data_IF_360366741182
#
_entry.id   IF_360366741182
#
_cell.length_a   1.000
_cell.length_b   1.000
_cell.length_c   1.000
_cell.angle_alpha   90.00
_cell.angle_beta   90.00
_cell.angle_gamma   90.00
#
_symmetry.space_group_name_H-M   'P 1'
#
loop_
_entity.id
_entity.type
_entity.pdbx_description
1 polymer ?
#
# COMPACT_ATOMS: atom_id res chain seq x y z
N UNK A 1 1.19 -5.06 -9.89
CA UNK A 1 2.84 -5.41 -9.67
C UNK A 1 2.97 -4.08 -11.40
N UNK A 2 3.93 -3.56 -10.84
CA UNK A 2 4.82 -2.32 -11.58
C UNK A 2 6.28 -3.06 -11.91
N UNK A 3 6.91 -2.03 -12.72
CA UNK A 3 8.29 -3.11 -13.14
C UNK A 3 8.97 -2.69 -11.62
N UNK A 4 8.96 -1.62 -10.95
CA UNK A 4 9.98 -0.97 -9.94
C UNK A 4 9.55 -2.18 -8.50
N UNK A 5 8.12 -2.82 -8.39
CA UNK A 5 8.15 -3.60 -7.74
C UNK A 5 8.54 -4.78 -8.06
N UNK A 6 8.31 -5.62 -9.31
CA UNK A 6 8.97 -6.60 -9.74
C UNK A 6 10.56 -6.45 -9.54
N UNK A 7 11.40 -5.27 -9.95
CA UNK A 7 12.69 -5.43 -9.40
C UNK A 7 13.09 -5.64 -7.49
N UNK A 8 12.51 -4.85 -6.69
CA UNK A 8 12.43 -5.20 -5.91
C UNK A 8 12.14 -6.32 -5.49
N UNK A 9 10.87 -7.19 -5.90
CA UNK A 9 10.48 -8.46 -5.45
C UNK A 9 12.03 -9.65 -5.57
N UNK A 10 12.14 -9.25 -7.34
CA UNK A 10 13.43 -10.48 -7.69
C UNK A 10 14.52 -10.23 -6.64
N UNK A 11 14.80 -8.66 -6.11
CA UNK A 11 15.98 -8.75 -5.45
C UNK A 11 15.68 -9.81 -4.10
N UNK A 12 14.44 -9.71 -2.91
CA UNK A 12 14.77 -10.20 -2.11
C UNK A 12 13.87 -11.47 -1.77
N UNK A 13 12.65 -12.26 -2.98
CA UNK A 13 12.13 -13.09 -3.02
C UNK A 13 12.64 -14.28 -2.22
N UNK A 14 11.77 -14.46 -1.30
CA UNK A 14 12.56 -15.89 -0.69
C UNK A 14 12.30 -17.63 -2.11
N UNK A 15 12.32 -18.57 -1.48
CA UNK A 15 11.66 -19.91 -2.41
C UNK A 15 10.40 -19.39 -2.45
N UNK A 16 9.80 -19.56 -1.18
CA UNK A 16 7.91 -19.86 -0.88
C UNK A 16 7.90 -18.66 -1.48
N UNK A 17 8.29 -17.66 -1.50
CA UNK A 17 7.24 -16.30 -2.44
C UNK A 17 7.39 -16.40 -3.89
N UNK A 18 8.59 -16.85 -4.55
CA UNK A 18 8.72 -17.09 -6.08
C UNK A 18 7.53 -18.53 -6.28
N UNK A 19 7.78 -19.20 -5.70
CA UNK A 19 6.36 -20.50 -6.29
C UNK A 19 5.13 -20.02 -6.05
N UNK A 20 5.23 -18.89 -4.91
CA UNK A 20 3.63 -18.60 -5.05
C UNK A 20 3.27 -17.63 -5.90
N UNK A 21 4.21 -16.74 -6.59
CA UNK A 21 4.31 -15.88 -7.63
C UNK A 21 4.15 -16.91 -8.60
N UNK A 22 4.60 -17.62 -8.89
CA UNK A 22 4.64 -18.38 -10.68
C UNK A 22 3.16 -19.24 -10.40
N UNK A 23 2.48 -19.75 -9.10
CA UNK A 23 1.15 -19.90 -8.96
C UNK A 23 -0.37 -18.90 -9.42
N UNK A 24 0.62 -17.55 -8.92
CA UNK A 24 -0.79 -16.31 -8.83
C UNK A 24 -0.64 -16.01 -10.43
N UNK A 25 0.51 -16.18 -10.80
CA UNK A 25 0.79 -15.92 -12.63
C UNK A 25 -0.23 -16.54 -13.43
N UNK A 26 -0.16 -18.28 -13.24
CA UNK A 26 -0.86 -18.97 -14.09
C UNK A 26 -2.36 -19.18 -13.58
N UNK A 27 -2.54 -18.73 -12.64
CA UNK A 27 -4.00 -18.38 -12.36
C UNK A 27 -4.42 -16.61 -12.74
N UNK A 28 -3.60 -16.09 -12.96
CA UNK A 28 -4.33 -15.35 -13.69
C UNK A 28 -4.38 -13.80 -12.27
N UNK A 29 -4.14 -14.05 -11.42
CA UNK A 29 -4.11 -13.40 -9.93
C UNK A 29 -2.98 -12.12 -10.22
N UNK A 30 -2.53 -12.31 -10.87
CA UNK A 30 -1.31 -10.92 -10.86
C UNK A 30 -1.99 -10.32 -12.15
N UNK A 31 -2.51 -8.56 -11.45
CA UNK A 31 -2.31 -7.38 -12.11
C UNK A 31 -1.21 -6.65 -12.75
N UNK A 32 -0.73 -6.58 -13.63
CA UNK A 32 0.25 -5.81 -14.19
C UNK A 32 -0.18 -3.97 -14.12
N UNK A 33 0.42 -3.36 -13.76
CA UNK A 33 -0.04 -1.92 -13.34
C UNK A 33 1.20 -1.30 -13.83
N UNK A 34 1.18 0.04 -15.28
CA UNK A 34 2.47 0.65 -15.13
C UNK A 34 2.38 1.56 -14.21
N UNK A 35 4.29 2.23 -13.50
CA UNK A 35 4.40 3.01 -12.74
C UNK A 35 4.20 4.29 -12.97
N UNK A 36 3.48 5.15 -12.26
CA UNK A 36 3.16 6.75 -12.64
C UNK A 36 4.15 7.24 -11.40
N UNK A 37 5.30 8.28 -12.44
CA UNK A 37 5.81 8.65 -11.86
C UNK A 37 5.21 10.09 -11.06
N UNK A 38 4.06 10.58 -11.72
CA UNK A 38 3.57 11.10 -11.03
C UNK A 38 3.10 11.73 -10.01
N UNK A 39 2.62 10.47 -9.37
CA UNK A 39 1.58 10.21 -8.37
C UNK A 39 2.96 10.30 -6.95
N UNK A 40 3.58 8.92 -7.51
CA UNK A 40 5.20 9.01 -6.95
C UNK A 40 5.66 10.24 -6.60
N UNK A 41 5.84 11.06 -7.80
CA UNK A 41 7.09 11.94 -7.40
C UNK A 41 5.70 13.46 -6.59
N UNK A 42 4.60 13.52 -6.50
CA UNK A 42 3.38 14.22 -5.76
C UNK A 42 3.66 14.07 -4.32
N UNK A 43 3.71 12.52 -3.94
CA UNK A 43 3.94 11.82 -2.32
C UNK A 43 5.22 12.27 -1.92
N UNK A 44 6.10 12.25 -2.96
CA UNK A 44 7.85 12.57 -2.50
C UNK A 44 7.52 14.30 -2.28
N UNK A 45 6.76 15.23 -2.64
CA UNK A 45 7.12 16.70 -2.39
C UNK A 45 6.03 16.40 -1.31
N UNK A 46 5.03 16.33 -1.20
CA UNK A 46 4.10 16.31 -0.16
C UNK A 46 4.90 16.02 1.53
N UNK A 47 5.19 14.89 1.01
CA UNK A 47 6.25 14.59 2.25
C UNK A 47 7.53 15.41 2.59
N UNK A 48 8.33 15.74 1.54
CA UNK A 48 8.91 17.35 2.34
C UNK A 48 8.43 18.38 2.69
N UNK A 49 6.95 18.51 2.05
CA UNK A 49 6.53 19.95 2.87
C UNK A 49 6.21 19.16 4.12
N UNK A 50 5.32 17.94 4.36
CA UNK A 50 4.96 17.97 5.84
C UNK A 50 6.25 18.01 6.58
N UNK A 51 7.17 17.43 6.56
CA UNK A 51 8.86 17.33 7.08
C UNK A 51 9.08 18.90 7.04
N UNK A 52 9.10 19.65 6.53
CA UNK A 52 9.58 21.10 7.01
C UNK A 52 8.77 21.70 7.86
N UNK A 53 7.37 21.06 7.82
CA UNK A 53 6.18 22.27 8.44
C UNK A 53 6.22 21.14 10.01
N UNK A 54 7.17 20.25 10.00
CA UNK A 54 7.19 19.32 11.33
C UNK A 54 5.91 18.24 11.80
N UNK A 55 5.01 18.11 10.71
CA UNK A 55 4.19 17.13 10.78
C UNK A 55 4.64 15.71 10.61
N UNK A 56 6.13 15.55 10.40
CA UNK A 56 6.23 14.02 10.19
C UNK A 56 7.38 14.31 10.30
N UNK A 57 8.39 13.55 11.32
CA UNK A 57 10.61 13.46 11.21
C UNK A 57 10.48 12.64 9.99
N UNK A 58 12.22 12.84 9.68
CA UNK A 58 12.99 12.23 9.05
C UNK A 58 13.02 11.03 9.00
N UNK A 59 12.89 10.05 10.53
CA UNK A 59 12.34 8.80 10.08
C UNK A 59 11.25 8.20 9.63
N UNK A 60 9.90 8.39 9.96
CA UNK A 60 8.41 8.79 9.13
C UNK A 60 8.74 8.93 7.90
N UNK A 61 9.38 10.08 7.31
CA UNK A 61 9.56 10.37 5.81
C UNK A 61 10.04 9.04 4.99
N UNK A 62 11.36 8.85 5.51
CA UNK A 62 12.10 8.04 5.01
C UNK A 62 11.64 6.49 4.83
N UNK A 63 10.73 6.20 6.00
CA UNK A 63 9.64 4.72 6.05
C UNK A 63 9.06 4.53 4.95
N UNK A 64 8.05 5.98 5.25
CA UNK A 64 6.96 6.25 3.92
C UNK A 64 7.51 5.67 2.72
N UNK A 65 8.66 6.63 2.12
CA UNK A 65 9.38 7.00 0.79
C UNK A 65 9.44 5.58 0.29
N UNK A 66 9.97 4.90 1.34
CA UNK A 66 10.62 3.29 0.58
C UNK A 66 9.54 2.59 0.19
N UNK A 67 8.78 2.24 1.32
CA UNK A 67 7.10 1.70 0.51
C UNK A 67 5.77 2.30 -0.18
N UNK A 68 6.73 3.76 -0.51
CA UNK A 68 5.72 4.30 -1.33
C UNK A 68 4.78 3.45 -3.19
N UNK A 69 6.15 2.44 -3.37
CA UNK A 69 5.70 1.93 -4.25
C UNK A 69 4.73 0.94 -4.16
N UNK A 70 4.18 0.61 -2.66
CA UNK A 70 3.04 -0.21 -2.31
C UNK A 70 1.77 0.84 -2.52
N UNK A 71 1.95 1.88 -2.36
CA UNK A 71 0.48 2.88 -2.89
C UNK A 71 0.40 3.49 -3.74
N UNK A 72 1.27 3.38 -4.36
CA UNK A 72 1.09 3.82 -6.21
C UNK A 72 0.39 2.79 -6.94
N UNK A 73 1.01 1.53 -6.54
CA UNK A 73 0.38 0.20 -6.98
C UNK A 73 -0.65 -0.30 -6.77
N UNK A 74 -1.67 0.08 -5.20
CA UNK A 74 -3.05 -0.14 -4.86
C UNK A 74 -3.67 0.92 -5.82
N UNK A 75 -3.37 1.75 -5.65
CA UNK A 75 -4.16 3.08 -6.43
C UNK A 75 -4.55 3.30 -8.06
N UNK A 76 -3.12 2.15 -8.43
CA UNK A 76 -3.78 1.65 -10.09
C UNK A 76 -4.63 0.49 -10.20
N UNK A 77 -4.93 -0.27 -8.77
CA UNK A 77 -5.31 -1.76 -8.93
C UNK A 77 -6.97 -1.68 -8.17
N UNK A 78 -6.91 -2.10 -7.48
CA UNK A 78 -8.28 -1.73 -6.20
C UNK A 78 -8.35 -0.69 -5.28
N UNK A 79 -7.24 -0.23 -4.62
CA UNK A 79 -7.78 0.39 -4.01
C UNK A 79 -7.11 -0.17 -2.04
N UNK A 80 -6.83 -1.06 -2.67
CA UNK A 80 -6.87 -2.24 -1.49
C UNK A 80 -4.83 -2.46 -0.82
N UNK A 81 -4.78 -2.42 -0.22
CA UNK A 81 -3.77 -3.40 1.04
C UNK A 81 -3.51 -4.11 2.01
N UNK A 82 -3.21 -5.37 0.89
CA UNK A 82 -3.21 -6.34 2.54
C UNK A 82 -1.96 -6.45 3.02
N UNK A 83 -1.45 -5.72 4.57
CA UNK A 83 -0.73 -6.05 4.85
C UNK A 83 -0.20 -5.92 6.61
N UNK A 84 1.00 -6.74 7.22
CA UNK A 84 1.31 -6.42 8.53
C UNK A 84 1.76 -5.43 9.00
N UNK A 85 2.23 -4.44 8.36
CA UNK A 85 2.85 -3.58 8.90
C UNK A 85 2.01 -2.50 9.27
N UNK A 86 1.84 -2.79 10.53
CA UNK A 86 0.54 -1.21 11.05
C UNK A 86 1.31 -0.27 11.26
N UNK A 87 2.31 0.06 11.24
CA UNK A 87 3.41 1.14 11.77
C UNK A 87 3.35 2.11 10.06
N UNK A 88 3.44 1.27 9.15
CA UNK A 88 3.21 2.02 7.95
C UNK A 88 2.03 2.34 7.85
N UNK A 89 0.83 1.50 7.88
CA UNK A 89 -0.86 1.94 8.23
C UNK A 89 -0.96 3.32 8.56
N UNK A 90 -0.05 3.26 10.07
CA UNK A 90 -0.37 4.54 11.16
C UNK A 90 0.42 5.79 9.76
N UNK A 91 1.36 5.56 9.85
CA UNK A 91 1.95 7.10 9.27
C UNK A 91 1.28 7.31 8.10
N UNK A 92 1.05 6.25 7.36
CA UNK A 92 0.25 6.52 5.86
C UNK A 92 -1.13 7.48 6.51
N UNK A 93 -2.09 7.48 7.54
CA UNK A 93 -3.31 7.91 8.64
C UNK A 93 -2.89 9.28 8.54
N UNK A 94 -1.71 9.55 8.89
CA UNK A 94 -0.59 11.32 9.01
C UNK A 94 -0.86 11.70 7.63
N UNK A 95 -0.96 10.94 6.86
CA UNK A 95 -0.77 11.88 4.92
C UNK A 95 -1.82 11.57 4.72
N UNK A 96 -2.97 10.64 4.93
CA UNK A 96 -4.18 10.64 3.80
C UNK A 96 -4.97 11.88 4.45
N UNK A 97 -5.21 12.82 5.03
CA UNK A 97 -5.96 14.33 4.96
C UNK A 97 -5.48 14.99 3.95
N UNK A 98 -4.35 15.17 3.66
CA UNK A 98 -3.49 15.93 2.81
C UNK A 98 -3.34 15.31 1.21
N UNK A 99 -3.77 13.85 1.27
CA UNK A 99 -3.73 13.27 0.00
C UNK A 99 -5.05 12.58 -0.28
N UNK A 100 -5.42 12.51 -1.56
CA UNK A 100 -6.95 11.81 -1.87
C UNK A 100 -6.69 10.40 -1.94
N UNK A 101 -5.20 10.33 -3.02
CA UNK A 101 -4.99 9.04 -3.21
C UNK A 101 -4.50 7.84 -2.09
N UNK A 102 -4.46 8.61 -1.03
CA UNK A 102 -3.65 8.22 -0.11
C UNK A 102 -4.95 7.58 0.77
N UNK A 103 -5.81 8.78 1.49
CA UNK A 103 -6.88 8.76 1.80
C UNK A 103 -8.29 7.70 1.52
N UNK A 104 -8.08 7.32 0.20
CA UNK A 104 -9.23 6.14 -0.21
C UNK A 104 -8.81 4.92 -0.17
N UNK A 105 -7.39 4.56 -0.02
CA UNK A 105 -6.93 3.13 0.18
C UNK A 105 -7.11 2.81 1.30
N UNK A 106 -8.10 1.38 0.90
CA UNK A 106 -8.41 0.44 2.41
C UNK A 106 -7.30 -0.47 2.97
N UNK A 107 -6.86 -0.47 4.36
CA UNK A 107 -5.62 -0.98 4.61
C UNK A 107 -6.40 -2.16 5.77
N UNK A 108 -5.92 -3.84 5.34
CA UNK A 108 -6.31 -4.36 6.24
C UNK A 108 -5.02 -5.47 6.70
N UNK A 109 -4.68 -5.50 7.94
CA UNK A 109 -3.82 -6.58 8.45
C UNK A 109 -4.67 -7.51 8.55
N UNK A 110 -3.90 -8.51 7.68
CA UNK A 110 -4.37 -10.07 8.08
C UNK A 110 -4.19 -11.37 9.19
N UNK A 111 -3.13 -10.55 10.07
CA UNK A 111 -3.01 -11.11 11.14
C UNK A 111 -4.05 -10.67 12.36
N UNK A 112 -4.34 -9.55 12.00
CA UNK A 112 -5.02 -8.76 13.09
C UNK A 112 -6.83 -9.46 12.73
N UNK A 113 -7.20 -9.98 14.18
CA UNK A 113 -8.88 -10.40 14.23
C UNK A 113 -9.82 -9.61 13.87
N UNK A 114 -9.63 -8.49 14.55
CA UNK A 114 -10.42 -7.33 14.01
C UNK A 114 -10.57 -6.72 12.81
N UNK A 115 -9.96 -7.04 12.08
CA UNK A 115 -9.69 -6.47 10.74
C UNK A 115 -10.06 -8.04 9.87
N UNK A 116 -10.45 -8.79 10.54
CA UNK A 116 -11.70 -10.23 9.89
C UNK A 116 -11.12 -10.29 8.14
N UNK A 117 -9.36 -10.20 8.37
CA UNK A 117 -9.41 -10.33 6.61
C UNK A 117 -9.94 -11.36 5.90
N UNK A 118 -9.82 -12.11 6.56
CA UNK A 118 -10.04 -13.46 5.65
C UNK A 118 -11.43 -13.62 5.01
N UNK A 119 -12.21 -13.44 6.08
CA UNK A 119 -13.77 -13.28 5.76
C UNK A 119 -14.53 -12.33 4.74
N UNK A 120 -13.77 -11.14 5.14
CA UNK A 120 -14.05 -9.82 3.87
C UNK A 120 -13.63 -10.59 2.70
N UNK A 121 -12.53 -10.96 2.72
CA UNK A 121 -11.93 -11.64 1.28
C UNK A 121 -12.83 -12.60 0.17
N UNK A 122 -12.99 -13.77 1.60
CA UNK A 122 -13.98 -14.50 0.99
C UNK A 122 -15.38 -13.94 0.55
N UNK A 123 -15.86 -12.73 1.07
CA UNK A 123 -16.89 -11.77 0.96
C UNK A 123 -16.84 -10.71 -0.75
N UNK A 124 -15.84 -11.06 -1.39
CA UNK A 124 -15.45 -10.46 -2.24
C UNK A 124 -14.55 -9.02 -2.24
N UNK A 125 -14.03 -8.53 -1.13
CA UNK A 125 -13.03 -7.56 -0.60
C UNK A 125 -13.89 -6.35 -1.11
N UNK A 126 -15.05 -6.19 -0.72
CA UNK A 126 -15.43 -4.76 -1.57
C UNK A 126 -14.96 -3.34 -0.18
N UNK A 127 -14.46 -2.75 -1.31
CA UNK A 127 -14.06 -1.52 -0.23
C UNK A 127 -14.93 -0.89 0.40
N UNK A 128 -15.69 -0.52 -0.48
CA UNK A 128 -17.25 -0.18 1.01
C UNK A 128 -17.56 -0.57 2.17
N UNK A 129 -17.47 -1.86 1.80
CA UNK A 129 -17.07 -2.61 3.54
C UNK A 129 -15.92 -2.28 4.91
N UNK A 130 -15.66 -1.32 3.91
CA UNK A 130 -14.76 -0.98 5.01
C UNK A 130 -13.95 0.35 5.18
N UNK A 131 -13.63 1.03 6.49
CA UNK A 131 -12.82 2.93 6.52
C UNK A 131 -11.88 2.52 5.47
N UNK A 132 -11.74 3.15 5.08
CA UNK A 132 -10.47 3.66 4.40
C UNK A 132 -9.68 4.59 5.44
N UNK A 133 -7.84 4.66 5.21
CA UNK A 133 -6.76 5.31 5.85
C UNK A 133 -7.34 6.53 6.13
N UNK A 134 -8.13 7.37 5.54
CA UNK A 134 -8.87 8.31 5.90
C UNK A 134 -10.00 9.04 6.22
N UNK A 135 -10.63 7.53 6.58
CA UNK A 135 -11.98 7.44 7.48
C UNK A 135 -11.88 6.50 8.50
N UNK A 136 -10.67 6.17 8.93
CA UNK A 136 -10.50 5.23 10.08
C UNK A 136 -9.72 6.39 11.33
N UNK A 137 -10.51 6.51 12.47
CA UNK A 137 -10.69 7.61 13.32
C UNK A 137 -9.48 6.44 14.50
#
# INVERSE_FOLDING_TARGET
>A
MSAELQREWTKHQSLYATRWLSAMRQKRKIVIVTSEADLRNKLLELLEEMADAGNINLKQKNAITKDLLLVTAANKADMIVASCDDKMRDMLRIVAPQCIEVFAIVWVNPNCISDAAVSWLESGARIADRPSLGQAG
#
